data_IF_866848657071
#
_entry.id   IF_866848657071
#
_cell.length_a   1.000
_cell.length_b   1.000
_cell.length_c   1.000
_cell.angle_alpha   90.00
_cell.angle_beta   90.00
_cell.angle_gamma   90.00
#
_symmetry.space_group_name_H-M   'P 1'
#
loop_
_entity.id
_entity.type
_entity.pdbx_description
1 polymer ?
#
# COMPACT_ATOMS: atom_id res chain seq x y z
N UNK A 1 -14.75 -11.18 -17.08
CA UNK A 1 -15.55 -11.38 -15.84
C UNK A 1 -15.24 -10.39 -14.74
N UNK A 2 -15.97 -9.40 -14.69
CA UNK A 2 -16.35 -8.66 -14.02
C UNK A 2 -16.75 -8.73 -12.30
N UNK A 3 -15.42 -8.39 -11.24
CA UNK A 3 -16.43 -8.57 -10.04
C UNK A 3 -16.28 -7.41 -9.24
N UNK A 4 -17.42 -7.46 -8.55
CA UNK A 4 -17.46 -6.12 -6.97
C UNK A 4 -16.84 -6.92 -6.32
N UNK A 5 -16.50 -5.25 -5.88
CA UNK A 5 -15.35 -5.88 -4.91
C UNK A 5 -15.82 -4.47 -4.11
N UNK A 6 -15.81 -4.55 -2.71
CA UNK A 6 -15.79 -3.77 -1.02
C UNK A 6 -14.49 -3.43 -0.24
N UNK A 7 -14.08 -1.72 -1.18
CA UNK A 7 -12.86 -1.26 -0.27
C UNK A 7 -13.13 -1.50 0.93
N UNK A 8 -11.61 -1.31 1.56
CA UNK A 8 -11.64 -0.54 3.31
C UNK A 8 -12.51 -0.01 3.69
N UNK A 9 -12.44 1.01 3.30
CA UNK A 9 -13.85 2.41 3.16
C UNK A 9 -14.76 2.00 3.27
N UNK A 10 -15.26 1.01 2.16
CA UNK A 10 -16.60 1.05 1.84
C UNK A 10 -17.00 1.66 0.72
N UNK A 11 -16.35 2.04 -0.50
CA UNK A 11 -16.20 2.10 -1.57
C UNK A 11 -16.62 0.94 -2.40
N UNK A 12 -17.59 0.98 -3.39
CA UNK A 12 -18.03 -0.76 -4.10
C UNK A 12 -18.29 -0.11 -5.37
N UNK A 13 -17.11 -1.82 -5.85
CA UNK A 13 -17.64 -0.79 -8.07
C UNK A 13 -17.24 -2.58 -7.99
N UNK A 14 -17.45 -2.39 -9.51
CA UNK A 14 -17.13 -3.58 -10.49
C UNK A 14 -16.07 -3.11 -11.16
N UNK A 15 -14.99 -4.06 -10.73
CA UNK A 15 -13.86 -3.93 -11.57
C UNK A 15 -13.26 -5.68 -12.46
N UNK A 16 -12.37 -4.92 -12.99
CA UNK A 16 -12.19 -6.14 -14.02
C UNK A 16 -10.30 -6.65 -14.53
N UNK A 17 -9.70 -7.63 -14.61
CA UNK A 17 -8.66 -7.81 -14.86
C UNK A 17 -8.18 -6.84 -15.75
N UNK A 18 -6.76 -6.66 -16.20
CA UNK A 18 -5.86 -6.47 -16.47
C UNK A 18 -5.94 -6.73 -18.11
N UNK A 19 -6.02 -6.00 -19.30
CA UNK A 19 -5.75 -6.78 -20.45
C UNK A 19 -4.21 -6.45 -21.14
N UNK A 20 -4.01 -6.50 -22.28
CA UNK A 20 -2.93 -6.40 -22.87
C UNK A 20 -2.58 -5.28 -23.33
N UNK A 21 -3.14 -4.17 -23.74
CA UNK A 21 -3.37 -3.02 -23.73
C UNK A 21 -2.96 -2.22 -22.66
N UNK A 22 -2.83 -2.49 -20.76
CA UNK A 22 -2.50 -2.25 -19.38
C UNK A 22 -1.20 -2.29 -19.82
N UNK A 23 -0.32 -3.19 -20.62
CA UNK A 23 0.55 -3.47 -20.28
C UNK A 23 1.53 -1.90 -20.68
N UNK A 24 1.15 -1.32 -21.87
CA UNK A 24 1.67 0.13 -22.05
C UNK A 24 2.14 0.79 -20.61
N UNK A 25 0.61 1.22 -19.67
CA UNK A 25 0.81 1.64 -18.76
C UNK A 25 1.77 1.08 -17.80
N UNK A 26 1.68 -0.11 -17.40
CA UNK A 26 3.06 -1.21 -16.87
C UNK A 26 4.28 -0.85 -17.26
N UNK A 27 4.48 -0.55 -18.61
CA UNK A 27 5.89 -0.48 -19.49
C UNK A 27 6.45 0.91 -19.28
N UNK A 28 5.21 2.37 -19.43
CA UNK A 28 5.51 3.41 -19.55
C UNK A 28 6.03 4.41 -18.01
N UNK A 29 7.67 4.51 -18.43
CA UNK A 29 8.65 5.04 -17.43
C UNK A 29 8.21 6.21 -17.00
N UNK A 30 7.89 6.99 -17.99
CA UNK A 30 7.09 8.21 -17.20
C UNK A 30 5.91 8.42 -16.03
N UNK A 31 5.25 8.16 -16.68
CA UNK A 31 3.87 7.10 -15.46
C UNK A 31 4.53 6.29 -14.58
N UNK A 32 5.71 5.57 -14.23
CA UNK A 32 6.06 5.37 -13.40
C UNK A 32 7.02 6.30 -12.52
N UNK A 33 7.36 6.95 -13.23
CA UNK A 33 8.52 8.25 -12.87
C UNK A 33 7.87 9.30 -11.44
N UNK A 34 6.37 9.75 -12.32
CA UNK A 34 5.30 10.26 -12.03
C UNK A 34 4.76 9.50 -10.76
N UNK A 35 4.61 8.63 -10.50
CA UNK A 35 3.62 7.90 -9.43
C UNK A 35 1.98 8.19 -10.22
N UNK A 36 1.62 8.08 -11.29
CA UNK A 36 0.95 8.25 -12.07
C UNK A 36 0.35 7.09 -12.78
N UNK A 37 0.63 5.74 -12.65
CA UNK A 37 0.92 4.89 -13.18
C UNK A 37 -0.16 3.74 -12.36
N UNK A 38 0.05 3.40 -11.29
CA UNK A 38 -1.31 3.09 -10.28
C UNK A 38 -2.63 3.58 -10.72
N UNK A 39 -3.01 4.77 -10.72
CA UNK A 39 -3.94 5.62 -10.99
C UNK A 39 -4.68 5.20 -12.52
N UNK A 40 -3.76 4.77 -13.19
CA UNK A 40 -4.20 4.87 -14.86
C UNK A 40 -4.50 3.27 -15.07
N UNK A 41 -4.01 1.99 -14.09
CA UNK A 41 -4.35 1.15 -13.84
C UNK A 41 -5.53 1.18 -13.33
N UNK A 42 -5.84 1.57 -12.22
CA UNK A 42 -7.03 1.46 -11.36
C UNK A 42 -8.49 2.19 -12.08
N UNK A 43 -8.12 3.49 -12.84
CA UNK A 43 -9.28 3.70 -13.67
C UNK A 43 -9.42 2.93 -15.08
N UNK A 44 -8.25 2.49 -15.55
CA UNK A 44 -8.69 1.81 -16.78
C UNK A 44 -9.58 0.07 -16.23
N UNK A 45 -9.71 0.39 -14.93
CA UNK A 45 -10.15 -1.74 -14.83
C UNK A 45 -11.26 -1.25 -14.02
N UNK A 46 -11.68 -0.42 -13.58
CA UNK A 46 -12.60 0.14 -12.84
C UNK A 46 -13.83 0.45 -13.55
N UNK A 47 -15.17 -0.46 -13.43
CA UNK A 47 -15.89 -0.57 -14.77
C UNK A 47 -17.03 0.87 -13.92
N UNK A 48 -17.59 0.07 -12.67
CA UNK A 48 -18.98 1.18 -12.00
C UNK A 48 -18.58 1.34 -10.96
N UNK A 49 -18.75 2.58 -10.44
CA UNK A 49 -18.89 2.65 -9.06
C UNK A 49 -20.34 2.63 -8.38
N UNK A 50 -20.56 1.51 -8.03
CA UNK A 50 -21.96 0.94 -6.95
C UNK A 50 -22.51 1.40 -5.75
N UNK A 51 -21.18 1.78 -5.02
CA UNK A 51 -21.66 2.83 -4.14
C UNK A 51 -20.10 3.48 -3.85
N UNK A 52 -20.29 4.83 -3.55
CA UNK A 52 -18.91 5.37 -3.55
C UNK A 52 -18.56 5.83 -2.03
N UNK A 53 -19.07 4.93 -0.86
CA UNK A 53 -18.94 4.59 0.60
C UNK A 53 -18.41 6.24 1.14
N UNK A 54 -17.57 6.62 1.41
CA UNK A 54 -17.10 7.76 2.16
C UNK A 54 -16.85 8.92 1.08
N UNK A 55 -16.78 8.94 0.04
CA UNK A 55 -16.73 10.13 -0.87
C UNK A 55 -17.80 10.34 -1.95
N UNK A 56 -17.60 11.41 -2.45
CA UNK A 56 -18.24 12.29 -3.50
C UNK A 56 -17.59 12.65 -4.71
N UNK A 57 -18.34 12.21 -5.57
CA UNK A 57 -17.65 12.15 -6.98
C UNK A 57 -18.73 12.87 -7.77
N UNK A 58 -20.01 13.43 -7.13
CA UNK A 58 -21.32 13.75 -7.90
C UNK A 58 -21.55 12.32 -9.11
N UNK A 59 -21.78 13.04 -10.24
CA UNK A 59 -22.26 12.21 -11.41
C UNK A 59 -20.64 12.34 -12.61
N UNK A 60 -19.45 12.29 -11.70
CA UNK A 60 -18.25 12.26 -12.41
C UNK A 60 -17.38 10.95 -12.03
N UNK A 61 -17.03 10.65 -13.14
CA UNK A 61 -15.90 9.37 -13.01
C UNK A 61 -15.53 9.76 -11.70
N UNK A 62 -14.77 8.41 -11.22
CA UNK A 62 -13.85 8.09 -9.49
C UNK A 62 -12.68 9.21 -10.28
N UNK A 63 -12.79 10.11 -9.28
CA UNK A 63 -11.65 10.73 -8.42
C UNK A 63 -10.37 9.89 -8.14
N UNK A 64 -9.60 9.07 -8.63
CA UNK A 64 -8.85 8.12 -7.65
C UNK A 64 -7.56 9.09 -6.74
N UNK A 65 -7.47 10.11 -7.52
CA UNK A 65 -6.88 11.22 -6.78
C UNK A 65 -7.01 11.55 -5.17
N UNK A 66 -8.81 11.60 -4.74
CA UNK A 66 -9.26 11.84 -3.79
C UNK A 66 -9.83 10.24 -3.01
N UNK A 67 -9.27 9.22 -3.50
CA UNK A 67 -9.42 7.99 -2.35
C UNK A 67 -8.15 8.06 -2.27
N UNK A 68 -8.93 7.24 -0.85
CA UNK A 68 -7.74 6.97 0.53
C UNK A 68 -6.54 5.73 -0.29
N UNK A 69 -5.86 6.24 0.41
CA UNK A 69 -4.38 5.06 0.14
C UNK A 69 -4.57 3.35 0.15
N UNK A 70 -5.56 3.11 1.45
CA UNK A 70 -5.87 1.75 1.60
C UNK A 70 -6.53 1.03 0.12
N UNK A 71 -7.35 1.90 0.13
CA UNK A 71 -8.70 1.39 -0.74
C UNK A 71 -7.83 1.17 -2.30
N UNK A 72 -7.07 2.92 -2.42
CA UNK A 72 -6.60 2.37 -4.21
C UNK A 72 -5.32 0.64 -3.88
N UNK A 73 -4.95 0.73 -3.15
CA UNK A 73 -3.95 -0.63 -2.90
C UNK A 73 -4.66 -1.50 -2.57
N UNK A 74 -5.74 -1.66 -1.86
CA UNK A 74 -6.85 -2.76 -2.10
C UNK A 74 -7.39 -3.32 -3.52
N UNK A 75 -8.20 -2.08 -4.01
CA UNK A 75 -8.87 -2.31 -5.31
C UNK A 75 -7.23 -3.00 -6.38
N UNK A 76 -5.72 -2.07 -6.10
CA UNK A 76 -5.09 -3.09 -7.07
C UNK A 76 -5.01 -4.19 -6.78
N UNK A 77 -4.79 -4.92 -5.63
CA UNK A 77 -4.43 -6.35 -5.37
C UNK A 77 -5.72 -6.99 -5.87
N UNK A 78 -6.92 -6.50 -6.30
CA UNK A 78 -8.09 -7.25 -6.41
C UNK A 78 -8.13 -7.30 -8.01
N UNK A 79 -7.52 -6.32 -8.78
CA UNK A 79 -7.09 -6.08 -10.29
C UNK A 79 -6.02 -7.26 -11.18
N UNK A 80 -5.31 -7.11 -9.92
CA UNK A 80 -3.82 -8.31 -9.98
C UNK A 80 -4.25 -9.60 -9.72
N UNK A 81 -5.05 -9.69 -8.78
CA UNK A 81 -5.90 -11.33 -8.72
C UNK A 81 -6.89 -11.61 -10.14
N UNK A 82 -7.44 -10.56 -10.56
CA UNK A 82 -7.95 -11.11 -11.32
C UNK A 82 -7.27 -10.96 -13.10
N UNK A 83 -6.06 -10.57 -12.70
CA UNK A 83 -5.15 -10.88 -14.25
C UNK A 83 -4.57 -11.91 -13.74
N UNK A 84 -4.16 -12.38 -13.00
CA UNK A 84 -3.15 -13.34 -13.22
C UNK A 84 -3.02 -14.84 -11.97
N UNK A 85 -4.17 -14.72 -10.81
CA UNK A 85 -4.94 -15.24 -10.00
C UNK A 85 -4.38 -14.47 -8.39
N UNK A 86 -4.98 -15.65 -7.65
CA UNK A 86 -4.56 -15.14 -6.55
C UNK A 86 -2.96 -15.27 -5.99
N UNK A 87 -2.62 -16.47 -6.44
CA UNK A 87 -1.39 -17.34 -5.68
C UNK A 87 -0.15 -15.86 -5.77
N UNK A 88 0.68 -15.61 -5.01
CA UNK A 88 1.88 -14.55 -5.72
C UNK A 88 3.23 -15.23 -4.27
N UNK A 89 4.24 -15.65 -5.82
CA UNK A 89 5.30 -16.44 -5.21
C UNK A 89 6.29 -15.19 -5.59
N UNK A 90 6.81 -15.34 -4.89
CA UNK A 90 7.95 -14.17 -4.40
C UNK A 90 9.53 -14.95 -3.73
N UNK A 91 10.44 -14.57 -3.33
CA UNK A 91 11.52 -14.90 -2.75
C UNK A 91 12.30 -13.62 -2.39
N UNK A 92 13.14 -13.91 -0.73
CA UNK A 92 13.36 -12.97 0.34
C UNK A 92 15.22 -13.66 1.13
N UNK A 93 15.75 -12.97 1.09
CA UNK A 93 17.15 -13.36 1.76
C UNK A 93 16.72 -14.14 2.92
N UNK A 94 17.04 -15.24 3.79
CA UNK A 94 16.81 -14.99 5.06
C UNK A 94 17.72 -14.30 6.63
N UNK A 95 17.24 -13.84 7.23
CA UNK A 95 17.93 -12.51 7.81
C UNK A 95 18.66 -13.08 8.55
N UNK A 96 18.69 -14.55 9.22
CA UNK A 96 20.01 -15.28 9.90
C UNK A 96 20.51 -15.14 8.97
N UNK A 97 22.49 -14.23 10.12
CA UNK A 97 23.37 -14.08 9.28
C UNK A 97 24.36 -15.57 9.00
N UNK A 98 24.18 -16.11 9.60
CA UNK A 98 24.52 -17.66 9.88
C UNK A 98 24.08 -18.29 8.30
N UNK A 99 22.92 -18.45 8.10
CA UNK A 99 22.07 -18.93 6.91
C UNK A 99 21.85 -17.92 5.93
N UNK A 100 22.65 -18.81 4.61
CA UNK A 100 22.64 -18.18 3.38
C UNK A 100 21.44 -18.32 2.14
N UNK A 101 20.38 -19.04 2.78
CA UNK A 101 19.51 -19.33 2.33
C UNK A 101 18.60 -18.10 1.07
N UNK A 102 17.98 -18.29 0.57
CA UNK A 102 16.62 -17.58 -0.09
C UNK A 102 15.57 -18.49 0.27
N UNK A 103 14.42 -18.09 0.82
CA UNK A 103 13.66 -18.84 0.84
C UNK A 103 12.49 -18.33 -0.24
N UNK A 104 12.06 -19.24 -0.78
CA UNK A 104 11.06 -18.84 -2.08
C UNK A 104 9.55 -19.39 -0.87
N UNK A 105 8.64 -18.33 -1.31
CA UNK A 105 7.28 -17.94 -0.47
C UNK A 105 6.56 -18.22 -1.72
N UNK A 106 5.14 -18.58 -1.18
CA UNK A 106 4.15 -18.72 -2.37
C UNK A 106 2.70 -18.05 -1.18
N UNK A 107 1.62 -16.86 -1.35
CA UNK A 107 1.09 -17.09 -0.94
C UNK A 107 -0.47 -16.45 -1.80
N UNK A 108 -1.91 -16.85 -0.88
CA UNK A 108 -2.63 -16.60 -1.62
C UNK A 108 -3.38 -15.23 -0.90
N UNK A 109 -2.99 -13.86 -2.18
CA UNK A 109 -3.37 -12.69 -1.71
C UNK A 109 -5.02 -12.18 -1.61
N UNK A 110 -5.49 -12.64 -1.36
CA UNK A 110 -7.21 -12.60 -0.75
C UNK A 110 -7.00 -13.17 0.46
N UNK A 111 -5.76 -13.53 0.98
CA UNK A 111 -5.93 -13.82 2.45
C UNK A 111 -5.18 -13.23 3.13
N UNK A 112 -4.61 -12.05 2.49
CA UNK A 112 -4.13 -10.93 3.45
C UNK A 112 -5.36 -10.32 4.36
N UNK A 113 -4.74 -9.89 5.53
CA UNK A 113 -5.74 -9.17 6.57
C UNK A 113 -5.73 -7.80 6.23
N UNK A 114 -7.40 -7.75 6.05
CA UNK A 114 -7.60 -6.39 5.48
C UNK A 114 -8.46 -5.40 6.90
N UNK A 115 -7.96 -4.12 6.82
CA UNK A 115 -8.49 -3.21 8.16
C UNK A 115 -9.27 -2.42 7.41
N UNK A 116 -10.61 -2.15 7.76
CA UNK A 116 -11.55 -1.68 7.44
C UNK A 116 -11.66 -0.31 7.99
N UNK A 117 -11.53 0.68 7.35
CA UNK A 117 -12.12 2.05 7.96
C UNK A 117 -12.90 1.76 9.76
N UNK A 118 -12.30 2.57 10.51
CA UNK A 118 -13.69 2.40 11.56
C UNK A 118 -14.41 3.79 11.49
N UNK A 119 -15.95 3.40 12.37
CA UNK A 119 -16.96 4.32 12.01
C UNK A 119 -16.57 5.78 12.60
N UNK A 120 -15.48 5.85 13.30
CA UNK A 120 -14.90 7.29 13.80
C UNK A 120 -14.02 7.98 13.05
N UNK A 121 -13.28 7.13 12.26
CA UNK A 121 -12.10 7.15 11.06
C UNK A 121 -12.92 7.84 10.13
N UNK A 122 -13.97 7.24 9.81
CA UNK A 122 -14.86 7.36 8.51
C UNK A 122 -15.80 8.95 8.89
N UNK A 123 -16.18 8.80 10.18
CA UNK A 123 -16.84 10.08 10.41
C UNK A 123 -15.86 11.72 10.17
N UNK A 124 -14.63 11.27 10.85
CA UNK A 124 -13.36 12.52 10.61
C UNK A 124 -13.02 12.79 9.48
N UNK A 125 -13.41 11.56 8.55
CA UNK A 125 -12.56 11.89 6.85
C UNK A 125 -13.62 12.72 6.38
N UNK A 126 -14.96 12.15 6.68
CA UNK A 126 -16.43 12.77 5.97
C UNK A 126 -16.33 14.36 6.36
N UNK A 127 -15.98 14.54 7.71
CA UNK A 127 -16.07 16.10 8.11
C UNK A 127 -15.01 16.55 7.71
N UNK A 128 -13.49 16.41 7.26
CA UNK A 128 -12.54 17.45 7.10
C UNK A 128 -11.44 16.74 6.36
N UNK A 129 -11.20 15.09 7.05
CA UNK A 129 -9.83 14.39 6.80
C UNK A 129 -9.07 14.81 8.14
N UNK A 130 -8.98 15.49 9.29
CA UNK A 130 -8.16 15.79 9.90
C UNK A 130 -8.63 15.15 11.08
N UNK A 131 -7.43 14.77 12.04
CA UNK A 131 -7.30 14.14 12.64
C UNK A 131 -6.20 14.96 14.27
N UNK A 132 -6.55 15.26 15.60
CA UNK A 132 -5.90 15.23 16.36
C UNK A 132 -5.45 14.31 17.64
N UNK A 133 -3.72 14.91 17.98
CA UNK A 133 -3.43 13.87 18.85
C UNK A 133 -2.64 14.61 19.40
N UNK A 134 -1.81 14.51 20.49
CA UNK A 134 -0.86 15.55 21.80
C UNK A 134 0.31 14.33 21.80
N UNK A 135 1.47 14.79 21.47
CA UNK A 135 2.78 14.62 21.49
C UNK A 135 3.00 13.97 22.93
N UNK A 136 3.24 12.93 23.44
CA UNK A 136 3.40 12.61 24.67
C UNK A 136 5.00 13.78 25.22
N UNK A 137 5.44 13.62 24.12
CA UNK A 137 7.27 14.24 25.06
C UNK A 137 7.31 15.43 24.37
N UNK A 138 6.98 15.36 23.33
CA UNK A 138 6.94 17.23 23.09
C UNK A 138 6.09 18.49 23.59
N UNK A 139 4.98 17.72 24.05
CA UNK A 139 3.78 17.79 24.95
C UNK A 139 2.74 18.75 23.73
N UNK A 140 3.25 18.70 22.67
CA UNK A 140 2.74 19.54 21.23
C UNK A 140 1.58 19.04 20.63
N UNK A 141 0.37 19.62 20.79
CA UNK A 141 -0.52 19.20 19.79
C UNK A 141 -1.02 19.30 18.38
N UNK A 142 -1.05 18.26 17.82
CA UNK A 142 -0.68 18.08 16.20
C UNK A 142 -1.74 17.60 15.54
N UNK A 143 -2.38 18.00 14.16
CA UNK A 143 -3.02 17.70 13.23
C UNK A 143 -2.51 16.76 12.04
N UNK A 144 -3.21 15.42 11.74
CA UNK A 144 -2.91 14.86 10.85
C UNK A 144 -4.12 14.52 9.80
N UNK A 145 -3.60 13.99 8.75
CA UNK A 145 -4.89 13.32 8.09
C UNK A 145 -4.60 12.16 7.33
N UNK A 146 -5.58 11.39 7.40
CA UNK A 146 -5.24 10.01 5.70
C UNK A 146 -5.28 10.50 4.47
N UNK A 147 -3.76 9.71 4.11
CA UNK A 147 -3.47 9.91 2.71
C UNK A 147 -4.13 9.27 1.45
N UNK A 148 -4.66 10.25 0.71
CA UNK A 148 -5.05 10.00 -0.67
C UNK A 148 -4.39 9.61 -1.71
N UNK A 149 -5.01 9.52 -2.91
CA UNK A 149 -3.88 9.43 -4.22
C UNK A 149 -3.45 10.20 -4.43
N UNK A 150 -3.64 11.41 -3.94
CA UNK A 150 -2.98 12.88 -4.64
C UNK A 150 -1.46 13.06 -3.67
N UNK A 151 -1.52 12.39 -2.24
CA UNK A 151 -0.49 12.85 -1.46
C UNK A 151 0.75 11.39 -2.33
N UNK A 152 0.37 10.02 -2.77
CA UNK A 152 0.95 9.12 -2.78
C UNK A 152 1.73 9.88 -4.56
N UNK A 153 1.38 10.12 -5.16
CA UNK A 153 1.52 11.00 -6.83
C UNK A 153 2.63 12.24 -6.06
N UNK A 154 2.51 12.98 -5.06
CA UNK A 154 3.13 14.16 -4.49
C UNK A 154 4.44 13.26 -3.86
N UNK A 155 4.21 12.24 -3.14
CA UNK A 155 5.58 11.74 -2.53
C UNK A 155 6.18 10.92 -3.52
N UNK A 156 5.53 10.21 -4.27
CA UNK A 156 6.20 9.74 -5.54
C UNK A 156 7.15 10.42 -6.28
N UNK A 157 6.85 11.56 -6.45
CA UNK A 157 7.61 12.51 -6.98
C UNK A 157 9.02 13.11 -6.24
N UNK A 158 8.57 13.49 -4.89
CA UNK A 158 9.76 13.83 -4.41
C UNK A 158 10.79 12.75 -3.55
N UNK A 159 10.49 11.68 -3.43
CA UNK A 159 11.40 10.74 -2.79
C UNK A 159 12.42 10.28 -3.84
N UNK A 160 12.03 10.76 -4.85
CA UNK A 160 13.47 10.93 -6.12
C UNK A 160 14.60 11.91 -5.91
N UNK A 161 13.87 13.26 -5.63
CA UNK A 161 14.49 14.41 -5.28
C UNK A 161 15.06 14.53 -3.68
N UNK A 162 14.86 13.89 -2.50
CA UNK A 162 15.04 14.20 -0.99
C UNK A 162 16.29 13.25 -1.17
N UNK A 163 16.32 11.88 -1.69
CA UNK A 163 17.14 10.48 -1.17
C UNK A 163 16.11 9.96 -0.13
N UNK A 164 16.34 9.06 0.62
CA UNK A 164 16.12 7.75 1.08
C UNK A 164 15.58 8.32 2.74
N UNK A 165 14.84 9.37 3.23
CA UNK A 165 14.64 9.56 4.55
C UNK A 165 12.93 9.26 4.75
N UNK A 166 12.73 7.80 5.04
CA UNK A 166 11.19 7.47 4.49
C UNK A 166 10.37 7.78 5.69
N UNK A 167 10.97 8.20 6.92
CA UNK A 167 9.61 8.49 8.06
C UNK A 167 9.28 9.71 8.22
N UNK A 168 10.63 11.33 8.23
CA UNK A 168 10.63 11.99 8.51
C UNK A 168 9.78 12.56 6.82
N UNK A 169 9.59 11.81 5.49
CA UNK A 169 9.16 12.50 4.38
C UNK A 169 7.29 11.78 4.72
N UNK A 170 7.23 10.87 5.36
CA UNK A 170 6.17 10.23 5.70
C UNK A 170 5.79 11.56 6.54
N UNK A 171 6.03 11.82 7.72
CA UNK A 171 5.54 12.56 8.88
C UNK A 171 5.39 13.99 8.09
N UNK A 172 6.23 13.77 7.28
CA UNK A 172 6.22 15.76 6.67
C UNK A 172 4.63 15.56 5.62
N UNK A 173 4.26 14.68 4.95
CA UNK A 173 2.82 14.53 4.29
C UNK A 173 1.87 14.54 5.11
N UNK A 174 2.01 14.07 6.30
CA UNK A 174 0.73 13.08 6.92
C UNK A 174 0.17 14.11 8.07
N UNK A 175 1.23 14.77 8.54
CA UNK A 175 0.99 16.51 9.40
C UNK A 175 0.36 17.39 8.48
N UNK A 176 -0.11 17.54 9.50
CA UNK A 176 -1.05 19.10 8.79
C UNK A 176 -0.62 20.40 9.56
N UNK A 177 -0.67 20.14 11.22
CA UNK A 177 -0.48 21.63 11.55
C UNK A 177 0.05 21.07 13.08
N UNK A 178 1.07 21.39 13.53
CA UNK A 178 1.56 21.16 14.55
C UNK A 178 1.54 22.60 15.34
N UNK A 179 1.14 22.80 17.04
CA UNK A 179 0.73 23.39 17.65
C UNK A 179 2.10 24.28 18.35
N UNK A 180 2.08 25.82 18.10
CA UNK A 180 3.09 27.05 17.41
C UNK A 180 4.09 26.68 16.67
N UNK A 181 4.58 26.05 15.91
CA UNK A 181 5.25 25.66 14.81
C UNK A 181 4.79 26.20 13.42
N UNK A 182 5.16 27.42 13.34
CA UNK A 182 5.05 28.04 11.44
C UNK A 182 5.08 27.07 10.26
N UNK A 183 4.13 26.51 9.29
CA UNK A 183 4.36 25.98 8.37
C UNK A 183 6.06 25.91 7.92
N UNK A 184 7.27 26.71 7.91
CA UNK A 184 8.20 26.75 7.17
C UNK A 184 9.09 26.14 8.27
N UNK A 185 9.14 26.03 9.40
CA UNK A 185 9.33 25.34 10.31
C UNK A 185 9.12 23.70 10.36
N UNK A 186 8.14 23.43 10.13
CA UNK A 186 7.38 22.05 10.20
C UNK A 186 8.86 21.00 9.91
N UNK A 187 9.47 21.08 8.81
CA UNK A 187 10.32 20.03 8.62
C UNK A 187 11.63 19.93 9.56
N UNK A 188 11.67 21.03 9.82
CA UNK A 188 13.03 20.80 11.02
C UNK A 188 12.69 20.71 12.55
N UNK A 189 11.09 20.61 12.61
CA UNK A 189 10.45 20.01 13.94
C UNK A 189 10.56 18.80 13.76
N UNK A 190 10.27 17.83 12.64
CA UNK A 190 9.66 16.61 12.15
C UNK A 190 11.53 16.08 12.28
N UNK A 191 12.31 16.74 11.80
CA UNK A 191 13.60 16.22 11.72
C UNK A 191 13.99 16.15 13.38
N UNK A 192 13.94 17.53 14.43
CA UNK A 192 14.32 17.39 15.70
C UNK A 192 13.16 16.44 16.73
N UNK A 193 12.33 15.84 15.98
CA UNK A 193 11.44 15.40 17.04
C UNK A 193 11.82 13.99 17.26
N UNK A 194 11.95 13.62 18.67
CA UNK A 194 12.24 12.32 19.28
C UNK A 194 11.46 11.14 19.09
N UNK A 195 12.24 9.73 19.15
CA UNK A 195 11.79 8.71 18.23
C UNK A 195 10.79 8.37 18.95
N UNK A 196 10.73 8.45 20.16
CA UNK A 196 9.19 8.01 21.50
C UNK A 196 7.74 8.88 20.67
N UNK A 197 7.85 9.99 20.47
CA UNK A 197 6.77 10.63 19.55
C UNK A 197 6.68 10.28 18.28
N UNK A 198 7.72 9.91 17.50
CA UNK A 198 7.45 9.14 16.22
C UNK A 198 6.91 7.73 16.57
N UNK A 199 7.76 7.38 17.22
CA UNK A 199 7.03 6.24 17.49
C UNK A 199 5.42 5.96 17.64
N UNK A 200 4.81 7.01 18.70
CA UNK A 200 3.27 7.27 19.41
C UNK A 200 2.78 7.81 18.08
N UNK A 201 3.30 9.12 16.82
CA UNK A 201 2.81 9.18 16.01
C UNK A 201 2.18 8.12 14.98
N UNK A 202 3.22 6.65 14.60
CA UNK A 202 3.29 5.63 14.01
C UNK A 202 2.03 5.07 13.92
N UNK A 203 1.66 4.95 15.56
CA UNK A 203 0.88 4.14 16.08
C UNK A 203 -0.73 4.80 16.21
N UNK A 204 -1.05 6.25 16.12
CA UNK A 204 -1.78 6.48 15.21
C UNK A 204 -2.19 6.97 14.36
N UNK A 205 -1.37 6.79 13.48
CA UNK A 205 -1.65 6.58 11.99
C UNK A 205 -2.05 5.55 11.79
N UNK A 206 -1.40 4.22 12.12
CA UNK A 206 -1.80 3.26 12.19
C UNK A 206 -3.43 2.90 12.67
N UNK A 207 -3.78 2.98 14.07
CA UNK A 207 -5.10 3.18 15.05
C UNK A 207 -6.33 3.79 13.65
N UNK A 208 -5.84 5.01 12.94
CA UNK A 208 -7.49 5.45 11.93
C UNK A 208 -6.84 5.17 10.53
N UNK A 209 -6.05 4.03 10.09
CA UNK A 209 -5.72 3.77 8.65
C UNK A 209 -6.73 2.57 8.69
N UNK A 210 -6.86 2.37 6.68
CA UNK A 210 -7.95 0.99 6.34
C UNK A 210 -6.67 0.80 5.76
N UNK A 211 -6.51 -0.14 5.07
CA UNK A 211 -5.41 -0.98 4.82
C UNK A 211 -5.47 -2.20 4.35
N UNK A 212 -4.44 -3.16 3.52
CA UNK A 212 -4.28 -4.48 3.56
C UNK A 212 -2.99 -4.62 4.35
N UNK A 213 -3.00 -5.68 5.41
CA UNK A 213 -1.84 -5.93 6.02
C UNK A 213 -0.81 -6.70 5.31
N UNK A 214 0.65 -6.49 4.88
CA UNK A 214 1.50 -6.53 4.29
C UNK A 214 2.20 -6.62 4.72
N UNK A 215 2.92 -6.99 6.29
CA UNK A 215 3.72 -7.48 7.26
C UNK A 215 3.65 -8.40 6.90
N UNK A 216 4.27 -9.81 6.53
CA UNK A 216 3.91 -11.10 6.95
C UNK A 216 5.39 -11.53 7.43
N UNK A 217 5.06 -12.84 8.08
CA UNK A 217 5.83 -13.88 8.47
C UNK A 217 6.39 -14.91 7.70
N UNK A 218 7.64 -14.95 7.06
CA UNK A 218 8.06 -16.14 6.51
C UNK A 218 9.00 -17.05 7.35
N UNK A 219 8.65 -18.10 6.86
CA UNK A 219 9.92 -19.18 7.87
C UNK A 219 11.03 -19.86 6.77
N UNK A 220 12.71 -19.84 7.25
CA UNK A 220 13.03 -19.94 6.38
C UNK A 220 13.16 -22.05 6.25
N UNK A 221 13.37 -22.22 5.10
CA UNK A 221 13.20 -23.80 4.58
C UNK A 221 14.66 -24.58 5.49
N UNK A 222 15.50 -23.86 5.80
CA UNK A 222 16.91 -24.62 5.89
C UNK A 222 17.14 -24.06 7.59
N UNK A 223 16.79 -23.01 8.19
CA UNK A 223 17.55 -23.14 9.39
C UNK A 223 16.19 -22.71 10.47
N UNK A 224 14.88 -22.79 9.54
CA UNK A 224 13.74 -22.71 10.56
C UNK A 224 13.36 -21.55 11.31
N UNK A 225 14.41 -20.61 11.02
CA UNK A 225 13.95 -19.30 11.33
C UNK A 225 12.69 -18.39 10.60
N UNK A 226 12.29 -17.61 11.53
CA UNK A 226 11.16 -16.43 11.19
C UNK A 226 11.54 -15.18 11.14
N UNK A 227 11.12 -14.82 10.18
CA UNK A 227 11.35 -13.36 9.65
C UNK A 227 10.48 -12.55 9.36
N UNK A 228 10.04 -11.25 9.97
CA UNK A 228 9.12 -10.60 9.28
C UNK A 228 9.54 -9.70 8.06
N UNK A 229 8.77 -9.61 7.05
CA UNK A 229 8.63 -9.09 5.62
C UNK A 229 8.20 -8.09 5.63
N UNK A 230 8.28 -7.38 4.52
CA UNK A 230 7.15 -6.58 4.13
C UNK A 230 6.80 -7.22 2.61
N UNK A 231 6.00 -7.78 2.20
CA UNK A 231 5.39 -7.97 1.12
C UNK A 231 6.07 -7.02 -0.24
N UNK A 232 7.28 -7.92 -0.84
CA UNK A 232 7.58 -7.33 -2.01
C UNK A 232 6.77 -6.90 -3.34
N UNK A 233 6.80 -5.95 -3.65
CA UNK A 233 5.73 -5.62 -4.69
C UNK A 233 6.75 -4.82 -5.66
N UNK A 234 7.60 -5.36 -6.28
CA UNK A 234 8.01 -5.68 -7.20
C UNK A 234 7.69 -5.49 -8.73
N UNK A 235 8.45 -5.47 -9.62
CA UNK A 235 8.46 -5.79 -11.16
C UNK A 235 7.19 -7.01 -11.42
N UNK A 236 7.51 -8.02 -10.65
CA UNK A 236 7.19 -9.25 -10.49
C UNK A 236 5.55 -9.17 -10.30
N UNK A 237 5.32 -8.50 -9.16
CA UNK A 237 3.96 -8.60 -9.14
C UNK A 237 2.89 -8.49 -9.96
N UNK A 238 2.88 -7.47 -10.60
CA UNK A 238 2.30 -7.25 -12.32
C UNK A 238 2.77 -8.37 -13.29
N UNK A 239 3.59 -8.60 -13.55
CA UNK A 239 4.14 -9.54 -14.36
C UNK A 239 4.79 -10.30 -13.54
N UNK A 240 3.86 -11.52 -13.12
CA UNK A 240 4.72 -12.82 -12.65
C UNK A 240 5.54 -13.50 -13.64
N UNK A 241 6.99 -14.25 -12.76
CA UNK A 241 7.00 -14.66 -14.25
C UNK A 241 7.02 -16.12 -14.34
N UNK A 242 7.10 -16.49 -15.42
CA UNK A 242 6.52 -18.29 -15.80
C UNK A 242 7.05 -19.32 -14.50
N UNK A 243 6.39 -19.89 -13.86
CA UNK A 243 7.03 -20.69 -13.65
C UNK A 243 7.47 -21.66 -14.13
N UNK A 244 8.46 -22.17 -13.82
CA UNK A 244 9.47 -23.20 -14.89
C UNK A 244 9.29 -24.22 -13.96
N UNK A 245 8.32 -25.11 -14.87
CA UNK A 245 7.42 -26.27 -14.83
C UNK A 245 9.00 -27.20 -14.92
N UNK A 246 9.82 -27.01 -13.65
CA UNK A 246 10.39 -28.84 -13.85
C UNK A 246 9.97 -29.99 -14.90
N UNK A 247 10.41 -30.52 -16.39
CA UNK A 247 9.75 -31.49 -16.16
C UNK A 247 9.96 -32.49 -15.69
N UNK A 248 8.45 -33.50 -15.03
CA UNK A 248 8.38 -34.54 -14.18
C UNK A 248 10.13 -35.05 -13.85
N UNK A 249 10.51 -35.36 -12.62
CA UNK A 249 10.70 -36.64 -12.01
C UNK A 249 10.41 -37.81 -12.74
N UNK A 250 10.85 -38.54 -13.71
CA UNK A 250 10.74 -39.91 -13.93
C UNK A 250 11.27 -40.76 -12.66
N UNK A 251 10.70 -41.15 -12.02
CA UNK A 251 10.44 -42.54 -10.74
C UNK A 251 10.92 -43.10 -11.93
N UNK A 252 12.33 -43.93 -11.80
CA UNK A 252 12.46 -45.07 -12.91
C UNK A 252 12.99 -45.93 -11.20
N UNK A 253 11.94 -46.57 -11.46
CA UNK A 253 11.88 -47.85 -10.35
C UNK A 253 12.82 -49.04 -11.19
N UNK A 254 13.52 -49.27 -10.72
CA UNK A 254 14.55 -50.47 -10.47
C UNK A 254 14.04 -51.84 -10.11
N UNK A 255 13.67 -52.28 -10.62
CA UNK A 255 13.32 -53.74 -10.26
C UNK A 255 14.64 -54.57 -10.40
#
# INVERSE_FOLDING_TARGET
MSNTITCPSGLVGRIRGMKAREERVLADRKLARSGAQLEQILAACWEETLDAGPYDFGEQPIDWGKVLQGDRFFAMLQIRVLSYGPEYAFSVPCENRGCRARIEWELDLRELPVKTLSDESRAAFLASNRFETTLPDAGRKVAFRLLTGHDERRMAALRRAAGERPITTLLGYRLETIDGVEPRDKQKFIEDLGMADVTFLLGEFDRVDCGVETEIEVECPECFGTTRIELPFEKGFFLPERRRTEPGATTSSRS
#
